data_IF_177751217583
#
_entry.id   IF_177751217583
#
_cell.length_a   1.000
_cell.length_b   1.000
_cell.length_c   1.000
_cell.angle_alpha   90.00
_cell.angle_beta   90.00
_cell.angle_gamma   90.00
#
_symmetry.space_group_name_H-M   'P 1'
#
loop_
_entity.id
_entity.type
_entity.pdbx_description
1 polymer ?
#
# COMPACT_ATOMS: atom_id res chain seq x y z
N UNK A 1 8.88 31.77 12.01
CA UNK A 1 8.49 30.72 12.49
C UNK A 1 7.98 30.00 11.64
N UNK A 2 8.41 28.88 10.75
CA UNK A 2 7.68 28.18 9.84
C UNK A 2 7.30 27.16 10.75
N UNK A 3 5.58 26.94 11.24
CA UNK A 3 4.76 25.94 10.99
C UNK A 3 5.02 24.62 10.61
N UNK A 4 6.24 23.62 10.88
CA UNK A 4 6.31 22.42 10.58
C UNK A 4 5.52 21.90 10.67
N UNK A 5 4.40 21.60 9.72
CA UNK A 5 3.56 20.91 9.15
C UNK A 5 3.82 19.15 10.18
N UNK A 6 3.27 19.13 10.97
CA UNK A 6 3.33 17.27 11.49
C UNK A 6 3.01 16.39 10.30
N UNK A 7 3.87 15.85 10.24
CA UNK A 7 4.20 14.98 9.54
C UNK A 7 2.31 13.60 9.51
N UNK A 8 2.15 13.71 7.78
CA UNK A 8 0.70 12.74 8.37
C UNK A 8 0.90 11.82 8.47
N UNK A 9 0.02 11.31 9.48
CA UNK A 9 0.44 9.50 9.65
C UNK A 9 -0.60 8.58 8.95
N UNK A 10 -0.13 8.26 8.62
CA UNK A 10 -1.32 6.57 7.64
C UNK A 10 -1.45 6.04 9.17
N UNK A 11 -2.84 5.94 9.20
CA UNK A 11 -3.37 5.17 9.86
C UNK A 11 -3.98 4.00 9.40
N UNK A 12 -3.58 2.87 9.10
CA UNK A 12 -4.44 1.77 8.56
C UNK A 12 -4.61 0.42 8.54
N UNK A 13 -5.96 -0.67 8.24
CA UNK A 13 -5.91 -1.98 8.44
C UNK A 13 -6.17 -2.45 6.95
N UNK A 14 -5.63 -3.89 7.05
CA UNK A 14 -5.04 -4.46 5.71
C UNK A 14 -6.14 -5.92 5.63
N UNK A 15 -7.18 -6.19 5.10
CA UNK A 15 -7.92 -7.51 5.47
C UNK A 15 -7.94 -8.50 4.27
N UNK A 16 -7.71 -9.75 4.48
CA UNK A 16 -7.72 -10.45 3.42
C UNK A 16 -9.18 -10.66 2.75
N UNK A 17 -9.04 -10.81 1.41
CA UNK A 17 -10.44 -10.73 0.98
C UNK A 17 -11.10 -11.88 -0.07
N UNK A 18 -12.24 -12.55 0.11
CA UNK A 18 -11.89 -13.77 -1.29
C UNK A 18 -12.87 -13.10 -2.07
N UNK A 19 -13.86 -12.12 -2.21
CA UNK A 19 -15.12 -11.62 -3.24
C UNK A 19 -14.79 -9.68 -3.17
N UNK A 20 -14.02 -9.33 -3.68
CA UNK A 20 -13.78 -8.02 -3.63
C UNK A 20 -14.64 -7.66 -4.62
N UNK A 21 -15.67 -8.28 -5.27
CA UNK A 21 -17.26 -7.90 -5.80
C UNK A 21 -18.06 -7.83 -5.21
N UNK A 22 -18.15 -8.85 -4.09
CA UNK A 22 -19.27 -8.70 -2.45
C UNK A 22 -19.03 -7.20 -2.00
N UNK A 23 -17.50 -6.59 -1.77
CA UNK A 23 -17.35 -5.57 -0.97
C UNK A 23 -17.80 -4.55 -1.85
N UNK A 24 -17.42 -4.23 -3.21
CA UNK A 24 -17.53 -3.51 -4.01
C UNK A 24 -19.25 -3.04 -4.31
N UNK A 25 -20.01 -4.08 -4.33
CA UNK A 25 -21.71 -4.02 -4.20
C UNK A 25 -22.16 -3.03 -3.04
N UNK A 26 -21.92 -3.92 -1.66
CA UNK A 26 -21.80 -3.39 -0.59
C UNK A 26 -21.30 -1.79 -0.20
N UNK A 27 -20.13 -1.55 -0.91
CA UNK A 27 -20.02 0.21 -1.28
C UNK A 27 -21.10 0.75 -1.86
N UNK A 28 -21.18 0.48 -2.86
CA UNK A 28 -22.20 0.97 -3.75
C UNK A 28 -23.48 1.20 -3.13
N UNK A 29 -24.30 -0.11 -2.81
CA UNK A 29 -25.25 -0.23 -1.36
C UNK A 29 -25.64 0.53 -0.59
N UNK A 30 -24.66 1.00 0.14
CA UNK A 30 -24.27 1.88 1.34
C UNK A 30 -24.01 3.70 0.91
N UNK A 31 -23.77 3.55 0.09
CA UNK A 31 -23.43 5.37 -0.44
C UNK A 31 -21.70 5.49 -0.40
N UNK A 32 -21.10 4.54 -0.56
CA UNK A 32 -19.93 4.78 -1.03
C UNK A 32 -19.14 5.64 -2.39
N UNK A 33 -18.23 5.96 -2.26
CA UNK A 33 -18.20 7.20 -3.15
C UNK A 33 -17.00 6.98 -4.40
N UNK A 34 -16.82 6.07 -5.19
CA UNK A 34 -15.62 5.59 -5.95
C UNK A 34 -14.59 6.97 -6.09
N UNK A 35 -13.41 6.66 -6.40
CA UNK A 35 -12.25 8.02 -5.98
C UNK A 35 -11.53 7.94 -7.42
N UNK A 36 -11.17 6.27 -7.52
CA UNK A 36 -10.36 5.99 -8.83
C UNK A 36 -11.14 4.66 -9.29
N UNK A 37 -10.92 4.47 -10.66
CA UNK A 37 -11.62 3.24 -11.47
C UNK A 37 -10.24 2.30 -10.96
N UNK A 38 -10.46 1.25 -11.16
CA UNK A 38 -9.49 -0.03 -11.49
C UNK A 38 -8.29 0.45 -12.23
N UNK A 39 -7.03 0.17 -11.63
CA UNK A 39 -6.03 0.57 -12.26
C UNK A 39 -4.85 -0.37 -11.88
N UNK A 40 -3.88 -0.28 -12.51
CA UNK A 40 -2.27 -0.76 -12.25
C UNK A 40 -1.19 -0.29 -11.69
N UNK A 41 -1.34 -0.58 -10.21
CA UNK A 41 0.09 0.28 -9.74
C UNK A 41 1.25 -0.66 -9.73
N UNK A 42 2.29 0.12 -10.50
CA UNK A 42 3.73 -0.42 -9.90
C UNK A 42 4.51 0.00 -9.09
N UNK A 43 5.33 -0.44 -8.50
CA UNK A 43 5.76 0.21 -6.92
C UNK A 43 7.06 -0.06 -7.17
N UNK A 44 7.68 0.24 -6.98
CA UNK A 44 9.50 -0.07 -7.01
C UNK A 44 9.80 0.52 -5.40
N UNK A 45 10.29 -0.58 -4.88
CA UNK A 45 10.81 0.32 -3.23
C UNK A 45 12.23 0.09 -3.46
N UNK A 46 13.10 1.34 -2.50
CA UNK A 46 14.53 1.82 -2.88
C UNK A 46 15.28 1.47 -1.31
N UNK A 47 16.11 0.94 -1.31
CA UNK A 47 17.26 0.88 -0.29
C UNK A 47 18.20 1.19 -0.82
N UNK A 48 19.72 1.96 -0.05
CA UNK A 48 21.09 1.66 0.20
C UNK A 48 21.36 0.17 0.21
N UNK A 49 22.86 0.23 -0.02
CA UNK A 49 23.81 -0.95 -0.39
C UNK A 49 23.86 -2.00 1.00
N UNK A 50 23.49 -1.05 2.13
CA UNK A 50 23.43 -1.50 3.67
C UNK A 50 22.04 -1.62 4.00
N UNK A 51 20.90 -1.65 3.27
CA UNK A 51 20.16 -1.75 3.70
C UNK A 51 19.74 -0.85 4.78
N UNK A 52 19.65 0.31 5.09
CA UNK A 52 19.30 0.80 6.27
C UNK A 52 17.60 1.42 6.55
N UNK A 53 17.19 1.80 5.62
CA UNK A 53 15.86 1.72 5.42
C UNK A 53 14.83 0.62 5.96
N UNK A 54 15.38 -0.47 5.26
CA UNK A 54 14.50 -1.63 5.90
C UNK A 54 14.79 -2.31 6.67
N UNK A 55 16.21 -2.19 7.48
CA UNK A 55 16.68 -2.27 9.02
C UNK A 55 16.07 -1.81 9.73
N UNK A 56 15.76 -0.70 9.73
CA UNK A 56 15.17 -0.01 10.60
C UNK A 56 13.28 0.25 10.16
N UNK A 57 12.94 -0.65 9.76
CA UNK A 57 11.24 -0.80 9.74
C UNK A 57 10.72 0.49 8.85
N UNK A 58 11.69 1.59 7.77
CA UNK A 58 11.03 2.57 6.88
C UNK A 58 11.18 1.83 5.36
N UNK A 59 10.42 2.30 4.78
CA UNK A 59 10.59 2.49 3.15
C UNK A 59 10.71 3.45 2.56
N UNK A 60 11.11 3.09 1.50
CA UNK A 60 11.33 4.58 -0.05
C UNK A 60 10.86 3.70 -0.97
N UNK A 61 10.13 4.78 -1.52
CA UNK A 61 8.78 3.70 -2.62
C UNK A 61 9.07 4.68 -4.15
N UNK A 62 8.87 4.60 -5.39
CA UNK A 62 8.47 5.00 -6.12
C UNK A 62 7.46 4.26 -6.74
N UNK A 63 6.27 4.97 -6.94
CA UNK A 63 4.89 4.48 -7.81
C UNK A 63 4.49 4.89 -9.17
N UNK A 64 4.16 4.03 -9.67
CA UNK A 64 3.45 4.62 -11.46
C UNK A 64 2.19 3.63 -11.01
N UNK A 65 1.34 5.00 -11.54
CA UNK A 65 -0.16 4.46 -11.51
C UNK A 65 -1.11 5.72 -11.92
N UNK A 66 -1.53 5.02 -12.77
CA UNK A 66 -2.57 6.14 -14.03
C UNK A 66 -1.79 7.12 -14.55
N UNK A 67 -0.65 6.53 -15.31
CA UNK A 67 0.36 7.44 -15.70
C UNK A 67 1.08 8.94 -14.91
N UNK A 68 0.82 8.46 -13.74
CA UNK A 68 1.67 9.74 -12.77
C UNK A 68 2.82 8.38 -12.00
N UNK A 69 3.28 9.95 -11.64
CA UNK A 69 4.57 8.69 -10.11
C UNK A 69 4.54 9.40 -8.98
N UNK A 70 4.74 9.04 -8.24
CA UNK A 70 4.43 8.95 -6.62
C UNK A 70 5.62 8.37 -6.01
N UNK A 71 6.65 9.66 -5.70
CA UNK A 71 7.74 8.73 -4.67
C UNK A 71 7.03 9.25 -2.95
N UNK A 72 7.25 8.22 -2.21
CA UNK A 72 6.68 8.13 -0.94
C UNK A 72 7.99 7.60 0.32
N UNK A 73 8.00 8.15 1.09
CA UNK A 73 9.16 7.74 2.11
C UNK A 73 8.00 7.48 3.61
N UNK A 74 7.98 6.24 3.87
CA UNK A 74 7.01 5.65 5.17
C UNK A 74 8.09 5.03 6.24
N UNK A 75 7.71 6.18 7.38
CA UNK A 75 8.99 5.56 8.47
C UNK A 75 8.54 4.41 9.33
N UNK A 76 9.54 4.03 10.10
CA UNK A 76 8.60 2.75 11.23
C UNK A 76 7.56 2.73 11.20
N UNK A 77 6.52 1.27 11.35
CA UNK A 77 4.99 1.30 11.78
C UNK A 77 5.70 0.84 13.20
N UNK A 78 3.90 1.62 13.63
CA UNK A 78 3.47 1.09 15.09
C UNK A 78 2.50 0.38 14.79
N UNK A 79 2.07 -0.13 15.86
CA UNK A 79 0.32 -0.63 15.82
C UNK A 79 -0.45 -0.42 17.35
N UNK A 80 -1.33 0.16 17.16
CA UNK A 80 -1.99 0.73 18.27
C UNK A 80 -3.38 0.17 17.92
N UNK A 81 -4.10 -0.68 19.11
CA UNK A 81 -5.07 -1.44 18.95
C UNK A 81 -5.55 -1.92 17.45
N UNK A 82 -4.68 -2.72 17.01
CA UNK A 82 -4.87 -3.79 16.22
C UNK A 82 -5.26 -2.42 14.64
N UNK A 83 -5.01 -1.31 14.49
CA UNK A 83 -4.49 -0.52 13.29
C UNK A 83 -2.99 -0.54 13.12
N UNK A 84 -2.35 -0.59 12.22
CA UNK A 84 -0.77 -0.06 11.82
C UNK A 84 -0.99 1.87 11.51
N UNK A 85 0.06 2.42 12.70
CA UNK A 85 0.40 3.89 12.23
C UNK A 85 1.78 4.13 12.03
N UNK A 86 1.76 4.89 10.78
CA UNK A 86 3.22 5.66 10.80
C UNK A 86 3.57 6.64 10.16
N UNK A 87 4.61 7.27 9.91
CA UNK A 87 4.96 8.35 9.13
C UNK A 87 4.89 8.21 7.93
N UNK A 88 4.16 9.11 7.18
CA UNK A 88 4.33 9.21 5.75
C UNK A 88 4.16 9.95 4.86
N UNK A 89 5.29 10.23 4.22
CA UNK A 89 5.42 11.53 3.49
C UNK A 89 5.56 11.20 2.29
N UNK A 90 4.87 12.42 1.26
CA UNK A 90 4.88 11.68 -0.27
C UNK A 90 4.34 12.76 -1.29
N UNK A 91 5.33 13.01 -2.29
CA UNK A 91 5.05 14.18 -3.16
C UNK A 91 5.50 13.28 -5.20
N UNK A 92 4.09 13.98 -5.82
CA UNK A 92 4.25 13.92 -6.79
C UNK A 92 5.38 14.08 -7.74
N UNK A 93 6.28 13.31 -8.48
CA UNK A 93 7.08 13.51 -9.68
C UNK A 93 7.01 13.68 -10.77
N UNK A 94 7.39 14.64 -11.65
CA UNK A 94 7.13 15.12 -12.95
C UNK A 94 7.36 13.50 -14.16
N UNK A 95 8.82 13.76 -13.99
CA UNK A 95 9.61 12.58 -14.69
C UNK A 95 10.10 11.36 -13.52
N UNK A 96 9.16 10.16 -13.75
CA UNK A 96 9.95 9.02 -12.85
C UNK A 96 11.20 8.26 -13.44
N UNK A 97 11.80 9.08 -14.96
CA UNK A 97 13.12 8.38 -14.77
C UNK A 97 14.32 9.49 -14.46
N UNK A 98 14.09 10.61 -14.50
CA UNK A 98 14.53 11.05 -13.48
C UNK A 98 14.53 11.18 -12.26
N UNK A 99 13.55 10.68 -11.58
CA UNK A 99 13.37 10.80 -10.24
C UNK A 99 14.41 9.52 -9.42
N UNK A 100 14.25 8.23 -10.86
CA UNK A 100 15.24 6.93 -10.53
C UNK A 100 16.80 7.55 -10.51
N UNK A 101 17.61 8.15 -11.63
CA UNK A 101 18.49 8.94 -11.99
C UNK A 101 19.02 9.39 -10.26
N UNK A 102 17.66 10.53 -9.94
CA UNK A 102 18.35 11.06 -8.62
C UNK A 102 18.51 10.02 -7.44
N UNK A 103 17.55 9.20 -7.31
CA UNK A 103 17.65 8.02 -6.30
C UNK A 103 19.19 6.86 -6.42
N UNK A 104 19.66 6.68 -7.86
CA UNK A 104 20.62 6.42 -8.05
C UNK A 104 22.04 7.38 -7.91
N UNK A 105 22.02 8.22 -8.44
CA UNK A 105 22.70 9.13 -7.73
C UNK A 105 23.24 9.46 -5.52
N UNK A 106 22.25 9.09 -5.42
CA UNK A 106 22.03 9.46 -3.74
C UNK A 106 22.00 8.03 -3.30
N UNK A 107 22.79 7.17 -4.08
CA UNK A 107 23.46 5.56 -3.79
C UNK A 107 21.49 4.51 -3.43
N UNK A 108 20.80 5.05 -3.63
CA UNK A 108 19.68 4.05 -3.16
C UNK A 108 19.74 3.33 -4.84
N UNK A 109 19.34 2.03 -4.69
CA UNK A 109 18.83 1.25 -5.87
C UNK A 109 17.74 0.24 -5.62
N UNK A 110 16.63 -0.18 -6.79
CA UNK A 110 15.58 -0.81 -6.46
C UNK A 110 15.68 -2.50 -5.92
N UNK A 111 15.37 -2.16 -4.83
CA UNK A 111 15.56 -4.09 -4.51
C UNK A 111 14.65 -4.86 -4.01
N UNK A 112 12.81 -4.08 -4.87
CA UNK A 112 12.04 -5.51 -4.80
C UNK A 112 11.11 -4.76 -5.79
N UNK A 113 10.42 -5.21 -6.70
CA UNK A 113 9.18 -4.64 -7.17
C UNK A 113 7.94 -5.39 -7.13
N UNK A 114 6.86 -4.65 -6.67
CA UNK A 114 5.51 -5.21 -7.04
C UNK A 114 4.33 -4.56 -7.46
N UNK A 115 3.26 -5.33 -8.14
CA UNK A 115 2.32 -4.68 -8.79
C UNK A 115 1.23 -5.65 -7.80
N UNK A 116 -0.03 -3.95 -8.04
CA UNK A 116 -1.08 -4.47 -7.59
C UNK A 116 -2.17 -3.63 -8.78
N UNK A 117 -3.11 -4.62 -8.41
CA UNK A 117 -4.48 -3.89 -9.29
C UNK A 117 -5.34 -2.78 -8.18
N UNK A 118 -5.61 -2.16 -8.14
CA UNK A 118 -6.31 -1.30 -7.48
C UNK A 118 -7.45 -0.47 -7.91
N UNK A 119 -8.47 -0.25 -6.85
CA UNK A 119 -9.51 0.64 -7.14
C UNK A 119 -10.03 1.37 -5.77
N UNK A 120 -10.24 2.43 -5.57
CA UNK A 120 -10.33 3.67 -4.45
C UNK A 120 -11.46 4.25 -4.28
N UNK A 121 -12.09 4.43 -3.03
CA UNK A 121 -13.27 4.07 -2.54
C UNK A 121 -13.29 5.70 -1.35
N UNK A 122 -14.60 6.18 -1.24
CA UNK A 122 -14.48 7.04 0.17
C UNK A 122 -16.16 6.37 0.64
N UNK A 123 -15.86 5.98 1.97
CA UNK A 123 -16.65 5.14 2.41
C UNK A 123 -16.53 5.35 4.07
N UNK A 124 -17.66 6.06 5.27
CA UNK A 124 -17.22 5.65 6.16
C UNK A 124 -16.36 7.00 6.71
N UNK A 125 -16.05 7.61 6.48
CA UNK A 125 -15.21 9.08 6.55
C UNK A 125 -13.94 8.08 5.97
N UNK A 126 -13.17 6.76 5.78
CA UNK A 126 -12.00 6.67 4.87
C UNK A 126 -11.78 6.18 3.51
N UNK A 127 -10.93 6.32 3.77
CA UNK A 127 -10.61 5.65 1.82
C UNK A 127 -10.38 4.03 2.16
N UNK A 128 -11.25 3.72 1.35
CA UNK A 128 -11.48 2.18 1.39
C UNK A 128 -10.34 1.58 -0.10
N UNK A 129 -9.77 1.15 -0.12
CA UNK A 129 -9.06 0.14 -1.26
C UNK A 129 -9.46 -0.93 -1.71
N UNK A 130 -9.63 -1.32 -2.72
CA UNK A 130 -9.95 -2.45 -3.00
C UNK A 130 -8.39 -3.33 -4.11
N UNK A 131 -8.01 -4.52 -3.91
CA UNK A 131 -6.42 -4.60 -4.13
C UNK A 131 -6.71 -5.71 -4.20
N UNK A 132 -6.48 -6.66 -5.85
CA UNK A 132 -5.89 -7.42 -6.59
C UNK A 132 -4.60 -7.11 -6.24
N UNK A 133 -3.72 -8.45 -6.23
CA UNK A 133 -2.26 -8.82 -6.26
C UNK A 133 -2.02 -9.98 -6.12
N UNK A 134 -0.67 -10.20 -6.80
CA UNK A 134 -0.27 -11.62 -7.17
C UNK A 134 -0.54 -12.81 -6.05
N UNK A 135 -0.79 -12.45 -4.86
CA UNK A 135 -0.61 -13.05 -3.31
C UNK A 135 -2.07 -13.33 -3.05
N UNK A 136 -2.58 -12.21 -3.89
CA UNK A 136 -4.37 -12.58 -3.50
C UNK A 136 -4.74 -10.92 -3.55
N UNK A 137 -6.16 -11.33 -2.66
CA UNK A 137 -6.88 -10.20 -2.99
C UNK A 137 -7.32 -9.63 -1.47
N UNK A 138 -7.06 -8.47 -1.35
CA UNK A 138 -7.07 -7.45 0.07
C UNK A 138 -8.07 -6.33 0.25
N UNK A 139 -8.68 -5.87 0.77
CA UNK A 139 -8.92 -4.22 1.42
C UNK A 139 -8.31 -3.94 2.31
N UNK A 140 -8.00 -2.90 1.89
CA UNK A 140 -7.62 -1.79 3.06
C UNK A 140 -8.75 -0.60 3.44
N UNK A 141 -8.41 0.18 4.57
CA UNK A 141 -9.07 0.89 5.12
C UNK A 141 -8.10 1.45 5.91
N UNK A 142 -8.27 2.98 5.63
CA UNK A 142 -7.61 4.06 5.85
C UNK A 142 -8.48 5.23 6.80
N UNK A 143 -7.75 5.78 7.81
CA UNK A 143 -8.77 6.88 8.69
C UNK A 143 -8.54 6.55 9.93
N UNK A 144 -9.60 7.76 10.25
CA UNK A 144 -9.59 7.64 11.98
C UNK A 144 -9.77 6.59 12.27
N UNK A 145 -8.96 5.97 13.84
CA UNK A 145 -9.20 4.01 14.08
C UNK A 145 -10.67 4.08 14.40
N UNK A 146 -11.57 4.88 14.83
CA UNK A 146 -12.85 4.87 15.09
C UNK A 146 -13.88 4.18 13.87
N UNK A 147 -13.31 5.42 12.71
CA UNK A 147 -13.93 5.32 11.59
C UNK A 147 -13.66 3.89 10.73
N UNK A 148 -12.47 3.41 11.02
CA UNK A 148 -12.28 2.16 10.32
C UNK A 148 -12.54 0.91 10.86
N UNK A 149 -12.95 0.94 12.09
CA UNK A 149 -13.89 -0.25 13.05
C UNK A 149 -15.39 -0.14 12.47
N UNK A 150 -15.97 1.49 12.08
CA UNK A 150 -16.81 1.06 11.76
C UNK A 150 -17.47 0.74 9.83
N UNK A 151 -16.15 1.32 8.90
CA UNK A 151 -15.83 0.60 7.50
C UNK A 151 -15.88 -0.30 7.53
N UNK A 152 -15.22 -1.13 8.33
CA UNK A 152 -15.39 -2.72 8.09
C UNK A 152 -16.01 -3.43 8.52
N UNK A 153 -17.04 -3.09 9.38
CA UNK A 153 -18.08 -4.21 9.92
C UNK A 153 -19.33 -3.50 9.31
N UNK A 154 -19.38 -2.60 8.46
CA UNK A 154 -20.04 -2.29 7.31
C UNK A 154 -20.24 -2.71 6.34
N UNK A 155 -18.77 -3.11 5.87
CA UNK A 155 -18.48 -4.06 5.06
C UNK A 155 -18.34 -4.96 4.80
N UNK A 156 -18.69 -6.05 6.21
CA UNK A 156 -19.35 -7.36 6.62
C UNK A 156 -17.84 -7.84 6.39
N UNK A 157 -16.73 -7.18 6.62
CA UNK A 157 -15.63 -7.72 7.05
C UNK A 157 -15.10 -8.18 7.80
N UNK A 158 -14.05 -8.71 8.46
CA UNK A 158 -14.01 -9.77 10.06
C UNK A 158 -12.54 -8.97 10.32
N UNK A 159 -12.29 -8.01 11.38
CA UNK A 159 -11.30 -7.05 11.82
C UNK A 159 -10.24 -7.64 12.64
N UNK A 160 -10.70 -9.05 13.13
CA UNK A 160 -10.05 -10.10 13.62
C UNK A 160 -9.10 -10.86 12.55
N UNK A 161 -9.02 -10.37 11.29
CA UNK A 161 -8.12 -11.09 9.65
C UNK A 161 -7.16 -10.06 9.71
N UNK A 162 -7.19 -8.73 10.61
CA UNK A 162 -6.12 -7.74 10.22
C UNK A 162 -4.61 -8.54 10.05
N UNK A 163 -4.31 -7.87 8.98
CA UNK A 163 -2.97 -8.78 8.92
C UNK A 163 -1.68 -6.64 8.68
N UNK A 164 -0.70 -7.14 9.47
CA UNK A 164 0.06 -5.94 10.10
C UNK A 164 0.86 -5.83 9.18
N UNK A 165 1.36 -6.75 8.32
CA UNK A 165 2.47 -6.66 7.43
C UNK A 165 2.34 -6.11 5.64
N UNK A 166 3.15 -5.50 5.73
CA UNK A 166 3.19 -4.71 4.08
C UNK A 166 2.98 -6.20 2.99
N UNK A 167 2.41 -5.80 1.51
CA UNK A 167 2.43 -6.57 0.93
C UNK A 167 4.31 -7.45 0.53
N UNK A 168 5.13 -6.30 0.19
CA UNK A 168 6.46 -6.86 0.24
C UNK A 168 6.76 -7.82 1.04
N UNK A 169 6.34 -7.54 2.42
CA UNK A 169 6.71 -8.60 3.65
C UNK A 169 5.79 -9.81 3.50
N UNK A 170 4.64 -9.94 3.41
CA UNK A 170 3.70 -11.35 3.22
C UNK A 170 4.47 -11.80 1.88
N UNK A 171 5.03 -11.92 0.82
CA UNK A 171 5.57 -11.77 -0.26
C UNK A 171 6.90 -12.60 -0.05
N UNK A 172 7.51 -11.54 0.36
CA UNK A 172 8.97 -11.96 0.85
C UNK A 172 8.85 -13.37 1.66
N UNK A 173 8.01 -13.28 2.95
CA UNK A 173 7.79 -14.35 4.15
C UNK A 173 7.37 -15.29 3.22
N UNK A 174 6.60 -15.55 1.93
CA UNK A 174 6.21 -16.66 1.00
C UNK A 174 7.34 -17.12 0.16
N UNK A 175 8.00 -16.34 -0.63
CA UNK A 175 8.73 -16.70 -1.37
C UNK A 175 10.12 -17.44 0.01
N UNK A 176 10.51 -17.05 1.06
CA UNK A 176 11.37 -17.86 1.88
C UNK A 176 10.73 -18.75 2.23
N UNK A 177 9.84 -19.70 2.07
CA UNK A 177 9.18 -20.47 2.39
C UNK A 177 9.02 -21.85 0.85
N UNK A 178 8.89 -20.68 0.00
CA UNK A 178 8.93 -21.04 -1.51
C UNK A 178 9.92 -20.20 -2.51
N UNK A 179 10.98 -20.96 -2.77
CA UNK A 179 12.27 -20.09 -3.43
C UNK A 179 12.18 -20.37 -5.08
N UNK A 180 11.22 -21.03 -5.43
CA UNK A 180 10.82 -21.11 -7.04
C UNK A 180 9.66 -19.81 -7.54
N UNK A 181 9.32 -19.09 -6.12
CA UNK A 181 8.92 -17.65 -6.59
C UNK A 181 9.69 -16.49 -6.88
N UNK A 182 8.96 -15.80 -8.07
CA UNK A 182 10.24 -15.14 -9.06
C UNK A 182 10.61 -13.99 -7.47
N UNK A 183 11.39 -13.28 -7.87
CA UNK A 183 12.30 -12.19 -6.79
C UNK A 183 11.20 -10.90 -6.40
N UNK A 184 10.58 -10.83 -7.63
CA UNK A 184 9.65 -9.30 -7.68
C UNK A 184 7.88 -10.25 -7.74
N UNK A 185 7.35 -9.48 -6.69
CA UNK A 185 5.53 -9.85 -6.60
C UNK A 185 5.17 -9.15 -8.17
N UNK A 186 4.64 -9.70 -8.87
CA UNK A 186 4.13 -9.25 -10.68
C UNK A 186 3.49 -10.27 -10.87
N UNK A 187 2.51 -9.87 -12.13
CA UNK A 187 1.48 -10.32 -12.58
C UNK A 187 2.29 -11.07 -13.23
N UNK A 188 2.14 -12.39 -13.90
CA UNK A 188 1.90 -13.50 -14.74
C UNK A 188 2.10 -12.18 -16.08
N UNK A 189 2.60 -12.34 -16.99
CA UNK A 189 2.79 -11.61 -18.45
C UNK A 189 2.02 -12.96 -19.27
N UNK A 190 0.81 -12.59 -19.47
CA UNK A 190 -0.01 -13.03 -20.72
C UNK A 190 0.63 -13.02 -21.77
N UNK A 191 1.74 -13.92 -22.59
CA UNK A 191 2.48 -13.82 -23.73
C UNK A 191 0.95 -13.73 -25.04
#
# INVERSE_FOLDING_TARGET
MTSGARPAEEVEVKLPCVDLDAVRRTLKERGGQPVTDLHTEVNDLYDDAERRLSARGAALRLRLAAGRALLTYKGPARFVSGVKAREERQTHVEDAEEARAILAGLGFAPTFRYEKRREEWLFEGCAVALDETPIGRFVEVEGEPTAIRRAVSALNLDFSEAIPYSYARLYLDRRSKDPSLPPDMVFARTS
#
